data_IF_847392805598
#
_entry.id   IF_847392805598
#
_cell.length_a   1.000
_cell.length_b   1.000
_cell.length_c   1.000
_cell.angle_alpha   90.00
_cell.angle_beta   90.00
_cell.angle_gamma   90.00
#
_symmetry.space_group_name_H-M   'P 1'
#
loop_
_entity.id
_entity.type
_entity.pdbx_description
1 polymer ?
#
# COMPACT_ATOMS: atom_id res chain seq x y z
N UNK A 1 -11.62 44.45 -11.06
CA UNK A 1 -11.33 44.96 -9.69
C UNK A 1 -10.36 45.11 -9.43
N UNK A 2 -9.04 44.56 -9.99
CA UNK A 2 -8.38 44.70 -9.22
C UNK A 2 -7.82 43.97 -8.36
N UNK A 3 -7.85 43.18 -7.62
CA UNK A 3 -8.04 42.40 -6.45
C UNK A 3 -7.34 40.99 -7.01
N UNK A 4 -6.15 40.81 -6.77
CA UNK A 4 -5.34 39.44 -6.62
C UNK A 4 -5.72 38.41 -5.36
N UNK A 5 -6.25 37.39 -6.34
CA UNK A 5 -6.22 36.36 -4.92
C UNK A 5 -5.89 35.13 -5.41
N UNK A 6 -4.59 34.92 -4.40
CA UNK A 6 -3.93 33.31 -4.48
C UNK A 6 -4.97 32.27 -4.18
N UNK A 7 -5.31 31.20 -5.35
CA UNK A 7 -5.81 29.97 -4.91
C UNK A 7 -4.91 28.58 -5.15
N UNK A 8 -5.03 27.52 -4.51
CA UNK A 8 -4.02 26.61 -5.15
C UNK A 8 -5.18 25.58 -5.40
N UNK A 9 -5.07 25.09 -6.71
CA UNK A 9 -5.66 24.13 -7.76
C UNK A 9 -4.86 23.03 -7.99
N UNK A 10 -5.02 21.74 -7.19
CA UNK A 10 -4.42 20.56 -8.19
C UNK A 10 -5.70 19.27 -7.70
N UNK A 11 -5.29 18.00 -8.03
CA UNK A 11 -5.69 16.98 -8.57
C UNK A 11 -6.43 16.86 -7.12
N UNK A 12 -7.96 16.83 -7.33
CA UNK A 12 -9.43 16.67 -5.97
C UNK A 12 -9.56 17.86 -5.49
N UNK A 13 -8.62 19.20 -5.68
CA UNK A 13 -9.08 20.54 -4.99
C UNK A 13 -9.48 21.14 -6.25
N UNK A 14 -10.30 21.84 -6.70
CA UNK A 14 -11.00 22.49 -8.04
C UNK A 14 -11.29 23.92 -7.32
N UNK A 15 -11.02 25.01 -8.25
CA UNK A 15 -11.23 26.35 -8.15
C UNK A 15 -12.94 26.97 -8.39
N UNK A 16 -13.18 27.38 -7.68
CA UNK A 16 -14.83 27.76 -8.36
C UNK A 16 -14.83 29.01 -7.76
N UNK A 17 -15.02 29.96 -9.53
CA UNK A 17 -15.12 31.27 -9.44
C UNK A 17 -16.18 31.46 -10.63
N UNK A 18 -17.27 32.86 -10.10
CA UNK A 18 -18.36 33.08 -10.91
C UNK A 18 -18.81 31.84 -12.11
N UNK A 19 -18.93 30.75 -11.04
CA UNK A 19 -19.53 29.52 -12.10
C UNK A 19 -18.74 28.77 -12.93
N UNK A 20 -17.43 29.47 -13.44
CA UNK A 20 -16.93 28.24 -13.49
C UNK A 20 -16.18 27.25 -12.68
N UNK A 21 -15.49 26.39 -12.71
CA UNK A 21 -14.97 25.35 -12.25
C UNK A 21 -13.26 24.75 -12.63
N UNK A 22 -12.17 25.27 -11.75
CA UNK A 22 -11.12 24.68 -12.95
C UNK A 22 -10.61 23.43 -12.44
N UNK A 23 -9.95 22.53 -13.29
CA UNK A 23 -9.40 21.36 -12.59
C UNK A 23 -8.18 21.29 -13.59
N UNK A 24 -7.29 20.84 -12.51
CA UNK A 24 -5.86 20.96 -12.87
C UNK A 24 -6.36 19.21 -13.88
N UNK A 25 -5.91 19.65 -15.21
CA UNK A 25 -5.68 18.55 -16.13
C UNK A 25 -4.09 17.62 -16.57
N UNK A 26 -3.37 18.44 -16.64
CA UNK A 26 -2.49 18.26 -16.92
C UNK A 26 -1.17 19.07 -16.64
N UNK A 27 0.26 18.82 -16.71
CA UNK A 27 1.12 20.16 -16.61
C UNK A 27 2.23 20.05 -17.80
N UNK A 28 3.09 20.52 -17.89
CA UNK A 28 4.02 20.50 -19.21
C UNK A 28 5.07 19.96 -18.55
N UNK A 29 5.66 19.28 -19.70
CA UNK A 29 6.26 18.52 -19.74
C UNK A 29 8.12 19.29 -19.14
N UNK A 30 7.91 20.25 -19.08
CA UNK A 30 9.05 21.40 -18.43
C UNK A 30 8.45 21.53 -16.83
N UNK A 31 7.54 20.88 -16.39
CA UNK A 31 7.14 21.39 -15.31
C UNK A 31 7.08 23.15 -15.00
N UNK A 32 7.06 24.09 -15.63
CA UNK A 32 7.11 25.25 -15.89
C UNK A 32 5.11 25.78 -15.94
N UNK A 33 4.23 25.01 -16.33
CA UNK A 33 3.25 25.22 -16.67
C UNK A 33 2.35 24.50 -16.60
N UNK A 34 0.75 24.68 -16.56
CA UNK A 34 0.21 23.75 -15.66
C UNK A 34 -1.29 24.19 -17.42
N UNK A 35 -1.87 23.09 -17.52
CA UNK A 35 -3.12 22.87 -18.28
C UNK A 35 -4.25 22.80 -17.07
N UNK A 36 -4.84 23.70 -17.68
CA UNK A 36 -6.38 24.21 -16.39
C UNK A 36 -7.91 23.40 -17.57
N UNK A 37 -8.41 22.53 -17.05
CA UNK A 37 -9.12 22.51 -18.10
C UNK A 37 -10.51 23.47 -17.04
N UNK A 38 -11.45 24.02 -18.25
CA UNK A 38 -12.78 24.95 -17.50
C UNK A 38 -13.70 24.46 -17.92
N UNK A 39 -14.59 23.84 -16.65
CA UNK A 39 -16.17 24.29 -16.82
C UNK A 39 -17.39 24.94 -16.51
N UNK A 40 -17.99 25.22 -16.81
CA UNK A 40 -19.48 26.03 -17.00
C UNK A 40 -20.96 24.77 -16.87
N UNK A 41 -20.57 24.33 -16.16
CA UNK A 41 -21.97 23.48 -16.03
C UNK A 41 -22.75 23.54 -15.09
N UNK A 42 -23.26 24.36 -14.30
CA UNK A 42 -23.73 24.53 -13.23
C UNK A 42 -25.56 23.62 -13.18
N UNK A 43 -25.62 24.02 -14.10
CA UNK A 43 -27.49 23.40 -14.29
C UNK A 43 -27.12 21.64 -14.61
N UNK A 44 -25.88 21.22 -15.04
CA UNK A 44 -26.08 19.63 -15.27
C UNK A 44 -25.54 19.15 -13.90
N UNK A 45 -24.35 19.70 -12.91
CA UNK A 45 -24.12 19.77 -11.58
C UNK A 45 -25.25 19.48 -10.86
N UNK A 46 -25.79 20.67 -10.89
CA UNK A 46 -27.11 19.81 -9.51
C UNK A 46 -28.26 19.05 -10.00
N UNK A 47 -28.19 18.74 -11.83
CA UNK A 47 -28.92 17.75 -11.93
C UNK A 47 -28.24 16.33 -11.58
N UNK A 48 -26.83 16.39 -11.72
CA UNK A 48 -26.63 15.25 -11.61
C UNK A 48 -26.46 14.93 -10.12
N UNK A 49 -26.21 15.73 -9.21
CA UNK A 49 -26.40 15.71 -7.51
C UNK A 49 -27.69 15.43 -6.91
N UNK A 50 -28.55 15.90 -7.86
CA UNK A 50 -30.28 15.69 -6.99
C UNK A 50 -30.43 14.35 -7.70
N UNK A 51 -30.23 13.87 -9.26
CA UNK A 51 -29.86 12.63 -9.82
C UNK A 51 -29.64 11.70 -8.47
N UNK A 52 -27.96 11.83 -8.15
CA UNK A 52 -27.88 10.73 -6.45
C UNK A 52 -29.16 10.97 -5.36
N UNK A 53 -29.11 12.13 -5.33
CA UNK A 53 -30.05 12.39 -3.76
C UNK A 53 -31.55 11.42 -4.49
N UNK A 54 -32.04 10.92 -5.49
CA UNK A 54 -33.40 10.57 -6.05
C UNK A 54 -32.86 8.99 -5.93
N UNK A 55 -31.84 9.15 -6.66
CA UNK A 55 -30.83 7.42 -6.47
C UNK A 55 -31.47 6.94 -5.20
N UNK A 56 -30.76 7.37 -4.22
CA UNK A 56 -30.50 7.04 -2.82
C UNK A 56 -31.69 6.89 -2.37
N UNK A 57 -32.68 8.03 -2.46
CA UNK A 57 -34.05 7.96 -1.70
C UNK A 57 -35.09 6.52 -2.39
N UNK A 58 -34.54 6.41 -3.95
CA UNK A 58 -35.21 5.19 -4.53
C UNK A 58 -34.94 3.93 -3.66
N UNK A 59 -33.48 3.98 -3.20
CA UNK A 59 -32.88 2.71 -2.48
C UNK A 59 -33.47 2.41 -1.23
N UNK A 60 -33.81 3.60 -0.42
CA UNK A 60 -34.62 3.38 1.02
C UNK A 60 -36.21 2.96 0.31
N UNK A 61 -36.49 3.57 -0.25
CA UNK A 61 -38.05 3.17 -0.68
C UNK A 61 -38.40 1.75 -1.15
N UNK A 62 -37.08 1.37 -2.35
CA UNK A 62 -37.00 0.00 -2.63
C UNK A 62 -37.21 -1.08 -1.45
N UNK A 63 -36.23 -0.47 -0.02
CA UNK A 63 -35.73 -1.22 0.86
C UNK A 63 -37.76 -1.60 2.05
N UNK A 64 -37.61 0.07 2.31
CA UNK A 64 -38.91 -0.18 2.93
C UNK A 64 -40.20 0.13 2.66
N UNK A 65 -40.50 0.02 1.36
CA UNK A 65 -41.94 0.12 0.58
C UNK A 65 -42.77 -1.00 0.74
N UNK A 66 -44.00 -1.14 1.08
CA UNK A 66 -44.90 -2.03 1.74
C UNK A 66 -44.64 -2.76 0.41
N UNK A 67 -44.97 -2.46 -0.68
CA UNK A 67 -45.27 -3.40 -1.97
C UNK A 67 -43.80 -3.59 -2.63
N UNK A 68 -42.70 -3.60 -2.23
CA UNK A 68 -41.10 -3.27 -2.84
C UNK A 68 -40.92 -4.93 -2.71
N UNK A 69 -40.13 -5.31 -3.92
CA UNK A 69 -39.79 -6.90 -4.24
C UNK A 69 -39.25 -7.70 -2.95
N UNK A 70 -38.60 -6.74 -2.33
CA UNK A 70 -37.98 -7.35 -0.41
C UNK A 70 -39.20 -7.95 -0.06
N UNK A 71 -40.30 -6.36 0.64
CA UNK A 71 -41.28 -6.91 1.08
C UNK A 71 -41.97 -8.50 0.73
N UNK A 72 -42.11 -8.46 -0.44
CA UNK A 72 -42.93 -9.42 -1.20
C UNK A 72 -42.29 -10.89 -1.02
N UNK A 73 -40.93 -10.66 -1.12
CA UNK A 73 -40.07 -12.24 -0.92
C UNK A 73 -39.88 -12.29 0.80
N UNK A 74 -40.32 -11.51 1.23
CA UNK A 74 -40.10 -11.53 2.97
C UNK A 74 -41.62 -11.99 3.49
N UNK A 75 -42.43 -11.58 2.84
CA UNK A 75 -43.68 -12.12 3.00
C UNK A 75 -43.85 -13.64 2.96
N UNK A 76 -43.34 -13.82 1.25
CA UNK A 76 -43.55 -15.71 0.41
C UNK A 76 -42.35 -16.32 1.82
N UNK A 77 -41.05 -15.71 1.89
CA UNK A 77 -40.62 -16.40 3.28
C UNK A 77 -41.68 -16.49 4.58
N UNK A 78 -42.11 -15.92 4.99
CA UNK A 78 -42.85 -16.23 6.21
C UNK A 78 -43.80 -17.11 6.12
N UNK A 79 -44.54 -17.58 4.40
CA UNK A 79 -45.78 -18.25 4.05
C UNK A 79 -44.66 -19.55 3.76
N UNK A 80 -43.53 -19.74 3.60
CA UNK A 80 -42.78 -21.21 3.39
C UNK A 80 -42.33 -21.63 4.67
N UNK A 81 -42.17 -20.84 5.95
CA UNK A 81 -42.03 -21.21 6.75
C UNK A 81 -43.04 -22.03 7.90
N UNK A 82 -43.68 -22.37 7.61
CA UNK A 82 -44.94 -23.23 8.31
C UNK A 82 -44.55 -24.56 7.85
N UNK A 83 -43.66 -25.05 7.64
CA UNK A 83 -43.32 -26.83 6.70
C UNK A 83 -42.16 -26.96 6.39
N UNK A 84 -40.86 -26.38 6.80
CA UNK A 84 -39.64 -26.44 6.47
C UNK A 84 -38.39 -26.65 7.70
N UNK A 85 -38.17 -27.76 7.62
CA UNK A 85 -37.08 -28.04 8.92
C UNK A 85 -35.97 -27.43 8.77
N UNK A 86 -35.61 -27.31 9.98
CA UNK A 86 -34.11 -26.36 10.74
C UNK A 86 -32.78 -26.38 10.77
N UNK A 87 -32.26 -27.68 10.22
CA UNK A 87 -30.49 -27.86 10.32
C UNK A 87 -29.91 -27.77 9.04
N UNK A 88 -30.30 -27.44 8.02
CA UNK A 88 -29.08 -27.38 7.17
C UNK A 88 -28.43 -25.76 6.52
N UNK A 89 -29.01 -25.24 7.14
CA UNK A 89 -28.47 -23.73 5.93
C UNK A 89 -27.35 -23.36 7.19
N UNK A 90 -27.60 -23.67 8.74
CA UNK A 90 -26.37 -22.64 9.13
C UNK A 90 -25.28 -23.76 9.14
N UNK A 91 -24.73 -24.87 8.87
CA UNK A 91 -23.23 -24.75 8.54
C UNK A 91 -22.68 -24.38 7.26
N UNK A 92 -23.57 -24.41 6.22
CA UNK A 92 -23.25 -24.43 5.03
C UNK A 92 -22.35 -22.57 5.13
N UNK A 93 -23.35 -21.66 5.74
CA UNK A 93 -22.56 -20.56 6.12
C UNK A 93 -21.62 -20.03 7.14
N UNK A 94 -21.25 -20.89 7.77
CA UNK A 94 -20.25 -21.45 9.06
C UNK A 94 -18.70 -21.44 8.09
N UNK A 95 -18.81 -22.55 6.78
CA UNK A 95 -17.80 -23.04 6.43
C UNK A 95 -17.59 -22.20 5.28
N UNK A 96 -18.28 -20.86 4.81
CA UNK A 96 -17.99 -19.96 4.09
C UNK A 96 -16.99 -18.90 4.45
N UNK A 97 -16.91 -18.44 6.02
CA UNK A 97 -16.09 -17.60 6.38
C UNK A 97 -14.42 -17.99 6.95
N UNK A 98 -14.29 -19.29 6.94
CA UNK A 98 -13.46 -20.20 7.19
C UNK A 98 -12.39 -20.03 6.27
N UNK A 99 -12.20 -19.30 4.72
CA UNK A 99 -11.28 -19.15 4.05
C UNK A 99 -9.83 -18.87 4.94
N UNK A 100 -9.26 -20.08 4.97
CA UNK A 100 -8.11 -20.13 5.33
C UNK A 100 -7.10 -19.09 4.06
N UNK A 101 -6.35 -18.60 4.81
CA UNK A 101 -5.29 -17.81 3.84
C UNK A 101 -4.58 -19.23 3.90
N UNK A 102 -4.35 -19.33 3.09
CA UNK A 102 -3.28 -20.40 2.59
C UNK A 102 -1.95 -19.42 1.72
N UNK A 103 -1.02 -19.04 3.09
CA UNK A 103 -0.18 -18.81 3.14
C UNK A 103 0.57 -19.59 2.55
N UNK A 104 1.51 -19.33 1.29
CA UNK A 104 2.39 -19.99 0.20
C UNK A 104 3.25 -20.39 1.25
N UNK A 105 3.77 -21.90 1.32
CA UNK A 105 4.72 -22.51 2.36
C UNK A 105 5.90 -22.37 1.36
N UNK A 106 6.98 -21.38 2.15
CA UNK A 106 7.99 -21.44 1.88
C UNK A 106 8.67 -22.63 2.11
N UNK A 107 9.65 -22.81 2.00
CA UNK A 107 10.15 -24.55 2.45
C UNK A 107 10.42 -24.48 3.83
N UNK A 108 10.01 -25.36 4.42
CA UNK A 108 10.91 -25.19 6.01
C UNK A 108 12.21 -24.84 6.44
N UNK A 109 13.24 -25.28 5.24
CA UNK A 109 14.65 -24.53 5.88
C UNK A 109 14.31 -23.14 5.26
N UNK A 110 13.70 -22.51 4.27
CA UNK A 110 13.55 -20.93 3.97
C UNK A 110 13.15 -19.81 5.50
N UNK A 111 12.16 -21.25 6.07
CA UNK A 111 11.41 -20.29 7.10
C UNK A 111 12.67 -20.20 8.32
N UNK A 112 12.74 -20.97 8.51
CA UNK A 112 14.05 -21.45 9.57
C UNK A 112 15.03 -20.45 9.12
N UNK A 113 15.48 -20.01 8.10
CA UNK A 113 16.18 -19.12 7.62
C UNK A 113 15.93 -17.52 7.95
N UNK A 114 14.61 -17.29 7.90
CA UNK A 114 14.08 -16.11 7.62
C UNK A 114 14.40 -15.61 9.18
N UNK A 115 13.80 -16.72 10.21
CA UNK A 115 13.35 -16.57 11.79
C UNK A 115 14.72 -16.60 12.16
N UNK A 116 16.10 -17.11 11.68
CA UNK A 116 16.88 -17.34 12.24
C UNK A 116 17.64 -15.83 12.32
N UNK A 117 17.18 -14.99 10.81
CA UNK A 117 18.20 -13.84 10.83
C UNK A 117 17.34 -12.45 10.53
N UNK A 118 16.13 -12.90 11.98
CA UNK A 118 15.25 -11.52 12.04
C UNK A 118 16.21 -10.85 12.63
N UNK A 119 15.72 -9.36 12.28
CA UNK A 119 16.75 -8.22 12.98
C UNK A 119 15.47 -7.82 14.08
N UNK A 120 15.91 -7.57 15.26
CA UNK A 120 14.99 -6.72 16.08
C UNK A 120 14.37 -6.37 16.28
N UNK A 121 12.74 -6.38 16.40
CA UNK A 121 11.89 -5.70 16.27
C UNK A 121 11.76 -4.14 16.51
N UNK A 122 12.71 -3.88 17.77
CA UNK A 122 13.13 -2.72 18.45
C UNK A 122 13.44 -2.13 17.82
N UNK A 123 14.95 -2.19 17.31
CA UNK A 123 16.16 -1.88 16.35
C UNK A 123 15.09 -1.61 14.82
N UNK A 124 14.67 -2.72 14.38
CA UNK A 124 13.58 -1.66 12.82
C UNK A 124 12.88 -1.33 13.65
N UNK A 125 12.07 -0.82 14.38
CA UNK A 125 11.47 0.11 14.62
C UNK A 125 11.68 2.15 14.90
N UNK A 126 13.04 1.64 15.31
CA UNK A 126 14.06 2.84 15.52
C UNK A 126 14.07 3.62 13.79
N UNK A 127 14.85 1.91 13.15
CA UNK A 127 14.77 2.39 11.52
C UNK A 127 13.61 3.25 10.95
N UNK A 128 12.90 2.77 10.98
CA UNK A 128 11.39 2.96 10.72
C UNK A 128 10.83 4.13 11.11
N UNK A 129 11.55 5.22 12.20
CA UNK A 129 11.26 6.16 12.42
C UNK A 129 12.41 7.17 11.84
N UNK A 130 12.82 6.85 11.11
CA UNK A 130 13.36 7.92 10.13
C UNK A 130 12.64 8.50 9.35
N UNK A 131 12.49 9.70 9.09
CA UNK A 131 11.93 10.26 7.98
C UNK A 131 12.73 10.18 6.94
N UNK A 132 11.82 10.26 5.48
CA UNK A 132 12.48 10.47 4.24
C UNK A 132 11.47 10.89 2.89
N UNK A 133 12.20 11.65 2.28
CA UNK A 133 11.24 11.81 1.09
C UNK A 133 10.87 11.30 0.33
N UNK A 134 9.70 11.31 -0.10
CA UNK A 134 8.69 10.48 -1.23
C UNK A 134 9.33 10.62 -2.77
N UNK A 135 9.02 10.17 -3.39
CA UNK A 135 9.27 11.03 -4.89
C UNK A 135 7.80 12.13 -5.50
N UNK A 136 7.00 12.34 -4.43
CA UNK A 136 6.17 13.28 -4.26
C UNK A 136 6.59 14.48 -3.88
N UNK A 137 7.74 14.39 -2.91
CA UNK A 137 8.68 15.44 -2.05
C UNK A 137 7.48 15.70 -0.63
N UNK A 138 6.94 14.15 -0.52
CA UNK A 138 6.02 14.25 0.58
C UNK A 138 7.33 13.83 1.86
N UNK A 139 7.28 14.04 3.31
CA UNK A 139 7.75 13.82 4.18
C UNK A 139 7.30 12.58 4.69
N UNK A 140 7.78 11.35 5.04
CA UNK A 140 7.03 10.17 5.62
C UNK A 140 8.27 9.61 6.45
N UNK A 141 7.60 8.77 7.77
CA UNK A 141 8.53 8.29 8.20
C UNK A 141 8.59 6.24 6.88
N UNK A 142 9.84 5.70 7.05
CA UNK A 142 10.46 4.80 6.71
C UNK A 142 9.48 3.76 7.48
N UNK A 143 8.54 3.76 8.37
CA UNK A 143 7.04 2.48 8.70
C UNK A 143 6.37 2.82 7.45
N UNK A 144 6.14 3.79 7.09
CA UNK A 144 5.15 3.51 5.89
C UNK A 144 5.13 3.43 4.62
N UNK A 145 6.54 3.96 4.39
CA UNK A 145 7.88 3.13 2.90
C UNK A 145 7.50 1.90 2.90
N UNK A 146 7.98 1.69 3.97
CA UNK A 146 8.10 -0.19 4.02
C UNK A 146 6.88 -1.13 4.05
N UNK A 147 6.02 -0.40 4.60
CA UNK A 147 4.54 -1.06 4.39
C UNK A 147 3.70 -1.29 3.33
N UNK A 148 4.35 -0.10 2.51
CA UNK A 148 3.59 0.59 0.84
C UNK A 148 4.58 -0.54 0.35
N UNK A 149 5.88 -0.79 0.86
CA UNK A 149 6.52 -1.52 -0.75
C UNK A 149 6.24 -2.87 -0.03
N UNK A 150 6.13 -3.68 1.24
CA UNK A 150 5.95 -5.11 1.54
C UNK A 150 4.43 -5.25 0.97
N UNK A 151 3.78 -4.85 1.08
CA UNK A 151 1.95 -4.69 0.07
C UNK A 151 2.02 -4.42 -1.14
N UNK A 152 2.82 -3.81 -2.00
CA UNK A 152 3.30 -3.82 -3.57
C UNK A 152 3.95 -5.07 -3.75
N UNK A 153 4.73 -5.85 -3.22
CA UNK A 153 5.64 -7.15 -3.54
C UNK A 153 4.81 -8.03 -3.44
N UNK A 154 4.42 -7.92 -2.01
CA UNK A 154 3.42 -8.98 -1.15
C UNK A 154 2.11 -9.45 -1.07
N UNK A 155 1.60 -8.31 -1.56
CA UNK A 155 -0.14 -7.81 -0.79
C UNK A 155 -0.26 -8.16 0.42
N UNK A 156 1.02 -8.59 1.77
CA UNK A 156 0.32 -8.19 2.99
C UNK A 156 1.12 -7.22 3.34
N UNK A 157 0.86 -6.94 4.89
CA UNK A 157 1.38 -5.79 5.56
C UNK A 157 2.49 -6.73 6.41
N UNK A 158 3.02 -8.15 6.60
CA UNK A 158 3.75 -8.85 6.86
C UNK A 158 4.33 -9.80 6.38
N UNK A 159 6.05 -10.70 6.43
CA UNK A 159 6.30 -11.34 5.38
C UNK A 159 6.33 -12.90 6.29
N UNK A 160 5.69 -13.71 6.85
CA UNK A 160 6.31 -15.04 7.58
C UNK A 160 5.58 -14.23 9.34
N UNK A 161 6.81 -14.01 9.77
CA UNK A 161 6.65 -13.49 11.34
C UNK A 161 7.48 -12.04 11.05
N UNK A 162 8.22 -11.56 10.03
CA UNK A 162 8.49 -10.14 10.10
C UNK A 162 7.11 -9.11 9.77
N UNK A 163 8.10 -8.18 10.16
CA UNK A 163 6.88 -7.08 10.00
C UNK A 163 7.57 -6.15 8.91
N UNK A 164 6.71 -4.79 8.44
CA UNK A 164 7.41 -4.24 6.95
C UNK A 164 8.88 -3.89 7.12
N UNK A 165 8.72 -3.14 8.26
CA UNK A 165 9.85 -2.36 9.07
C UNK A 165 11.33 -3.60 9.31
N UNK A 166 11.20 -4.40 9.82
CA UNK A 166 11.91 -6.38 9.48
C UNK A 166 12.21 -6.15 8.36
N UNK A 167 11.05 -6.55 7.39
CA UNK A 167 11.82 -6.88 5.99
C UNK A 167 12.38 -6.22 5.07
N UNK A 168 11.97 -4.76 5.17
CA UNK A 168 12.88 -3.59 4.43
C UNK A 168 14.46 -3.73 4.87
N UNK A 169 14.52 -3.88 6.26
CA UNK A 169 15.72 -3.62 6.66
C UNK A 169 16.44 -5.23 5.88
N UNK A 170 16.04 -5.97 6.51
CA UNK A 170 16.54 -7.31 6.10
C UNK A 170 16.57 -7.50 4.88
N UNK A 171 15.88 -7.03 3.97
CA UNK A 171 16.34 -7.00 1.94
C UNK A 171 17.57 -6.31 2.25
N UNK A 172 17.69 -4.62 2.70
CA UNK A 172 18.62 -3.78 2.78
C UNK A 172 19.56 -4.59 3.17
N UNK A 173 20.18 -5.39 4.23
CA UNK A 173 21.19 -5.79 4.90
C UNK A 173 21.45 -7.46 4.31
N UNK A 174 21.29 -7.94 4.23
CA UNK A 174 21.13 -9.23 3.19
C UNK A 174 20.49 -9.19 1.98
N UNK A 175 21.11 -8.49 0.47
CA UNK A 175 20.07 -8.84 -0.30
C UNK A 175 20.55 -10.22 -1.39
N UNK A 176 21.77 -10.73 -1.16
CA UNK A 176 21.94 -11.63 -2.13
C UNK A 176 21.13 -13.35 -1.22
N UNK A 177 20.65 -12.91 0.08
CA UNK A 177 19.15 -13.88 0.66
C UNK A 177 18.26 -13.65 -0.33
N UNK A 178 17.94 -12.26 -0.12
CA UNK A 178 16.74 -11.89 -1.02
C UNK A 178 16.32 -12.36 -1.52
N UNK A 179 17.13 -12.78 -2.94
CA UNK A 179 17.05 -12.43 -4.38
C UNK A 179 16.90 -14.18 -4.43
N UNK A 180 17.15 -14.84 -3.53
CA UNK A 180 16.57 -15.89 -3.37
C UNK A 180 15.32 -16.86 -3.00
N UNK A 181 14.56 -16.24 -2.32
CA UNK A 181 13.38 -15.54 -1.23
C UNK A 181 12.43 -15.35 -2.03
N UNK A 182 11.67 -16.59 -2.25
CA UNK A 182 9.96 -16.45 -3.13
C UNK A 182 9.41 -15.46 -2.13
N UNK A 183 8.86 -14.09 -2.41
CA UNK A 183 8.66 -13.83 -2.04
C UNK A 183 7.50 -12.47 -2.66
N UNK A 184 7.69 -12.43 -4.01
CA UNK A 184 6.98 -11.90 -5.30
C UNK A 184 5.55 -11.96 -5.93
N UNK A 185 4.63 -11.62 -4.69
CA UNK A 185 3.23 -12.02 -5.28
C UNK A 185 2.73 -12.23 -6.51
N UNK A 186 2.79 -13.15 -7.38
CA UNK A 186 2.09 -13.41 -8.28
C UNK A 186 0.92 -13.17 -8.43
N UNK A 187 0.33 -12.13 -9.63
CA UNK A 187 -1.11 -12.14 -9.79
C UNK A 187 -1.87 -13.22 -10.17
N UNK A 188 -1.58 -13.96 -11.38
CA UNK A 188 -1.92 -15.13 -12.09
C UNK A 188 -1.30 -16.59 -12.20
N UNK A 189 -1.19 -17.40 -11.73
CA UNK A 189 -0.63 -19.09 -12.03
C UNK A 189 -0.65 -18.82 -13.84
N UNK A 190 -1.21 -18.59 -14.83
CA UNK A 190 -0.84 -18.44 -15.59
C UNK A 190 0.59 -17.67 -16.20
N UNK A 191 1.17 -16.61 -15.84
CA UNK A 191 2.33 -16.28 -15.55
C UNK A 191 3.35 -16.80 -14.75
N UNK A 192 2.87 -17.90 -13.79
CA UNK A 192 4.20 -18.69 -13.18
C UNK A 192 4.85 -20.33 -13.84
N UNK A 193 3.09 -20.84 -14.91
CA UNK A 193 2.96 -21.36 -16.05
C UNK A 193 3.87 -20.79 -17.04
N UNK A 194 3.63 -20.03 -17.59
CA UNK A 194 4.76 -19.66 -18.62
C UNK A 194 5.99 -19.19 -18.84
N UNK A 195 6.32 -18.59 -17.26
CA UNK A 195 7.44 -18.21 -16.99
C UNK A 195 8.25 -19.21 -16.12
N UNK A 196 8.05 -20.45 -15.63
CA UNK A 196 8.58 -21.43 -15.09
C UNK A 196 8.90 -21.02 -13.93
N UNK A 197 7.92 -20.28 -13.01
CA UNK A 197 8.25 -19.40 -11.79
C UNK A 197 7.69 -20.19 -10.51
N UNK A 198 7.67 -19.93 -9.71
CA UNK A 198 7.62 -20.56 -8.40
C UNK A 198 5.99 -20.14 -8.15
N UNK A 199 4.86 -21.33 -8.17
CA UNK A 199 3.51 -20.62 -7.90
C UNK A 199 3.14 -19.94 -6.79
N UNK A 200 2.43 -18.82 -7.06
CA UNK A 200 1.93 -17.68 -5.63
C UNK A 200 2.96 -16.98 -5.55
N UNK A 201 4.23 -17.30 -5.32
CA UNK A 201 4.96 -16.19 -4.71
C UNK A 201 6.46 -16.39 -5.20
N UNK A 202 6.89 -15.56 -6.28
CA UNK A 202 8.38 -16.19 -7.35
C UNK A 202 9.53 -15.31 -6.00
N UNK A 203 10.80 -15.75 -6.42
CA UNK A 203 11.67 -15.35 -6.09
C UNK A 203 12.53 -13.94 -7.15
N UNK A 204 13.22 -13.07 -7.07
CA UNK A 204 13.43 -12.32 -7.78
C UNK A 204 14.97 -12.67 -9.06
N UNK A 205 15.36 -13.78 -8.66
CA UNK A 205 16.16 -14.57 -9.38
C UNK A 205 15.65 -15.55 -10.62
N UNK A 206 14.14 -15.98 -10.70
CA UNK A 206 13.34 -16.68 -11.30
C UNK A 206 13.21 -15.86 -12.38
N UNK A 207 13.56 -14.63 -12.25
CA UNK A 207 12.48 -13.99 -13.84
C UNK A 207 13.72 -14.18 -14.47
N UNK A 208 14.97 -14.02 -14.48
CA UNK A 208 15.88 -14.35 -15.02
C UNK A 208 16.12 -15.69 -15.51
N UNK A 209 16.71 -15.75 -17.06
CA UNK A 209 17.50 -17.13 -17.16
C UNK A 209 18.91 -17.53 -17.21
N UNK A 210 19.26 -18.48 -17.53
CA UNK A 210 20.55 -19.17 -16.82
C UNK A 210 22.13 -17.92 -17.11
N UNK A 211 21.64 -17.45 -18.27
CA UNK A 211 22.53 -15.83 -18.62
C UNK A 211 22.29 -15.10 -18.34
N UNK A 212 21.22 -14.87 -17.17
CA UNK A 212 21.19 -13.62 -16.03
C UNK A 212 20.48 -12.52 -17.74
N UNK A 213 19.54 -13.10 -18.22
CA UNK A 213 18.72 -11.99 -19.35
C UNK A 213 16.98 -11.97 -18.49
N UNK A 214 17.21 -11.28 -18.50
CA UNK A 214 15.35 -11.13 -18.28
C UNK A 214 14.44 -11.55 -19.41
N UNK A 215 13.71 -12.85 -18.28
CA UNK A 215 12.54 -13.42 -19.10
C UNK A 215 11.35 -12.70 -20.18
N UNK A 216 10.82 -11.94 -18.98
CA UNK A 216 10.04 -11.12 -19.49
C UNK A 216 9.70 -10.32 -20.30
N UNK A 217 10.95 -9.36 -21.23
CA UNK A 217 11.48 -8.63 -21.49
C UNK A 217 10.55 -8.53 -22.92
N UNK A 218 10.57 -9.47 -23.95
CA UNK A 218 10.14 -9.70 -25.23
C UNK A 218 8.25 -9.75 -24.74
N UNK A 219 7.55 -10.26 -23.76
CA UNK A 219 6.14 -10.05 -23.56
C UNK A 219 5.59 -8.64 -23.56
N UNK A 220 6.83 -8.14 -22.13
CA UNK A 220 6.79 -6.94 -21.66
C UNK A 220 6.72 -6.13 -22.76
N UNK A 221 7.10 -5.80 -23.96
CA UNK A 221 7.41 -4.40 -24.87
C UNK A 221 6.14 -4.95 -26.10
N UNK A 222 5.54 -6.12 -26.29
CA UNK A 222 4.28 -6.72 -27.03
C UNK A 222 3.23 -5.93 -25.59
N UNK A 223 3.24 -6.15 -24.47
CA UNK A 223 2.35 -5.57 -24.04
C UNK A 223 2.17 -3.94 -23.30
N UNK A 224 3.31 -2.82 -23.98
CA UNK A 224 3.62 -1.79 -23.85
C UNK A 224 3.11 -1.20 -24.82
N UNK A 225 3.58 -1.95 -25.97
CA UNK A 225 3.10 -1.11 -27.16
C UNK A 225 1.24 -1.36 -27.40
N UNK A 226 0.70 -2.30 -26.41
CA UNK A 226 -0.83 -2.14 -26.42
C UNK A 226 -1.57 -0.85 -25.77
N UNK A 227 -2.51 -0.46 -26.33
CA UNK A 227 -3.28 0.54 -25.88
C UNK A 227 -3.80 -0.24 -24.53
N UNK A 228 -3.87 0.69 -23.17
CA UNK A 228 -4.48 0.16 -22.49
C UNK A 228 -5.44 -0.48 -21.97
N UNK A 229 -6.83 -0.39 -22.85
CA UNK A 229 -8.05 -0.73 -23.48
C UNK A 229 -7.88 -2.09 -23.69
N UNK A 230 -6.68 -2.37 -24.50
CA UNK A 230 -6.15 -3.77 -25.67
C UNK A 230 -5.25 -5.00 -24.73
N UNK A 231 -5.26 -4.53 -23.49
CA UNK A 231 -4.14 -5.09 -22.36
C UNK A 231 -5.01 -6.24 -22.13
N UNK A 232 -4.62 -7.38 -22.68
CA UNK A 232 -5.20 -8.65 -21.73
C UNK A 232 -4.82 -8.55 -20.17
N UNK A 233 -5.64 -9.73 -19.49
CA UNK A 233 -5.19 -9.95 -18.16
C UNK A 233 -3.85 -10.39 -17.89
N UNK A 234 -3.35 -11.24 -18.65
CA UNK A 234 -2.38 -11.60 -18.98
C UNK A 234 -1.02 -10.51 -19.25
N UNK A 235 -1.43 -9.34 -19.64
CA UNK A 235 -0.48 -8.43 -19.87
C UNK A 235 -0.80 -7.45 -19.25
N UNK A 236 -1.71 -7.29 -17.86
CA UNK A 236 -1.50 -6.21 -16.87
C UNK A 236 -0.94 -7.21 -15.75
N UNK A 237 -1.22 -8.48 -15.54
CA UNK A 237 -0.44 -8.65 -14.73
C UNK A 237 0.99 -8.93 -14.77
N UNK A 238 1.53 -9.13 -15.62
CA UNK A 238 2.69 -9.63 -16.42
C UNK A 238 3.24 -7.55 -15.94
N UNK A 239 3.09 -6.75 -16.47
CA UNK A 239 3.10 -5.30 -16.26
C UNK A 239 3.48 -5.28 -14.83
N UNK A 240 2.21 -5.67 -13.98
CA UNK A 240 2.78 -5.70 -12.84
C UNK A 240 3.80 -6.73 -11.93
N UNK A 241 4.05 -7.68 -12.56
CA UNK A 241 5.33 -8.63 -11.99
C UNK A 241 6.39 -7.33 -12.32
N UNK A 242 6.78 -6.96 -13.65
CA UNK A 242 7.69 -6.34 -13.79
C UNK A 242 7.73 -4.79 -12.63
N UNK A 243 6.84 -4.17 -12.45
CA UNK A 243 6.63 -3.35 -11.66
C UNK A 243 7.54 -3.09 -10.22
N UNK A 244 6.91 -4.81 -9.58
CA UNK A 244 7.52 -5.03 -8.38
C UNK A 244 8.88 -5.83 -8.68
N UNK A 245 9.12 -6.49 -9.52
CA UNK A 245 10.71 -6.51 -9.80
C UNK A 245 11.60 -5.57 -9.69
N UNK A 246 11.62 -4.86 -10.96
CA UNK A 246 11.73 -3.43 -10.85
C UNK A 246 11.91 -2.64 -8.93
N UNK A 247 11.22 -2.68 -8.61
CA UNK A 247 11.22 -2.26 -6.72
C UNK A 247 11.74 -2.70 -6.14
N UNK A 248 11.35 -3.71 -6.40
CA UNK A 248 13.08 -4.77 -5.75
C UNK A 248 14.51 -4.27 -5.67
N UNK A 249 14.31 -4.33 -7.64
CA UNK A 249 15.76 -3.91 -8.22
C UNK A 249 16.00 -2.29 -7.21
N UNK A 250 15.48 -1.55 -7.28
CA UNK A 250 15.95 -0.34 -6.78
C UNK A 250 16.29 -0.58 -5.48
N UNK A 251 15.45 -1.02 -4.34
CA UNK A 251 15.56 -1.00 -3.49
C UNK A 251 17.05 -2.14 -2.91
N UNK A 252 17.43 -3.28 -3.19
CA UNK A 252 18.71 -3.74 -3.17
C UNK A 252 20.00 -2.85 -3.88
N UNK A 253 19.93 -1.78 -4.76
CA UNK A 253 20.33 -0.90 -4.89
C UNK A 253 20.55 0.47 -4.32
N UNK A 254 19.77 0.17 -3.14
CA UNK A 254 19.38 1.80 -2.40
C UNK A 254 19.28 2.72 -2.99
N UNK A 255 18.01 2.81 -4.25
CA UNK A 255 17.97 3.99 -5.16
C UNK A 255 16.44 4.69 -4.05
N UNK A 256 16.15 3.83 -3.40
CA UNK A 256 14.42 4.19 -3.43
C UNK A 256 14.24 4.74 -1.82
N UNK A 257 15.62 4.69 -1.08
CA UNK A 257 15.29 5.72 0.05
C UNK A 257 16.04 6.71 0.43
N UNK A 258 15.19 8.24 -0.21
CA UNK A 258 15.62 9.23 0.01
C UNK A 258 15.82 10.07 1.11
N UNK A 259 17.01 9.62 1.87
CA UNK A 259 17.60 10.17 3.46
C UNK A 259 17.97 11.07 3.69
N UNK A 260 19.36 11.81 2.65
CA UNK A 260 20.12 12.43 2.70
C UNK A 260 19.55 13.95 2.63
N UNK A 261 18.90 14.65 3.23
CA UNK A 261 19.35 16.47 2.57
C UNK A 261 20.32 16.99 1.91
N UNK A 262 19.77 17.99 1.14
CA UNK A 262 20.88 18.32 0.58
C UNK A 262 20.98 19.81 0.75
N UNK A 263 21.44 21.12 2.26
CA UNK A 263 21.55 22.31 2.69
C UNK A 263 21.05 23.42 0.98
N UNK A 264 21.61 23.38 -0.02
CA UNK A 264 21.22 24.30 -0.64
C UNK A 264 20.93 24.17 -1.90
N UNK A 265 19.92 22.48 -2.02
CA UNK A 265 19.73 22.42 -3.20
C UNK A 265 18.60 22.73 -3.92
N UNK A 266 17.93 23.74 -4.66
CA UNK A 266 16.86 24.64 -5.19
C UNK A 266 15.50 23.85 -4.77
N UNK A 267 15.50 22.52 -5.33
CA UNK A 267 14.24 21.53 -5.54
C UNK A 267 13.68 21.24 -4.01
N UNK A 268 14.81 21.24 -2.80
CA UNK A 268 14.73 20.85 -1.59
C UNK A 268 14.64 19.34 -1.57
N UNK A 269 15.47 18.83 -3.02
CA UNK A 269 15.70 17.41 -3.15
C UNK A 269 16.19 16.23 -1.87
N UNK A 270 16.01 15.37 -1.58
CA UNK A 270 16.30 14.34 -1.09
C UNK A 270 17.19 13.52 -1.63
N UNK A 271 18.64 12.87 -1.26
CA UNK A 271 19.07 11.94 -2.15
C UNK A 271 18.78 10.59 -1.44
N UNK A 272 18.76 9.23 -1.88
CA UNK A 272 18.77 7.93 -1.75
C UNK A 272 20.72 7.78 -1.68
N UNK A 273 20.91 6.66 -1.08
CA UNK A 273 22.64 6.16 -0.71
C UNK A 273 23.14 5.65 -2.35
N UNK A 274 21.95 5.43 -2.84
CA UNK A 274 22.18 4.67 -4.29
C UNK A 274 21.80 5.77 -5.11
N UNK A 275 21.64 7.00 -5.57
CA UNK A 275 21.72 7.95 -6.52
C UNK A 275 23.36 8.59 -6.94
N UNK A 276 23.53 9.42 -7.44
CA UNK A 276 24.67 10.27 -7.59
C UNK A 276 24.80 11.08 -6.83
N UNK A 277 25.79 10.80 -5.71
CA UNK A 277 26.21 12.08 -4.72
C UNK A 277 27.33 13.06 -5.01
N UNK A 278 27.44 13.16 -6.33
CA UNK A 278 28.36 14.13 -6.55
C UNK A 278 28.18 15.25 -6.43
N UNK A 279 26.84 15.44 -6.05
CA UNK A 279 26.16 16.86 -5.61
C UNK A 279 26.49 17.37 -4.27
N UNK A 280 27.04 16.16 -3.35
CA UNK A 280 28.03 16.24 -2.10
C UNK A 280 29.22 16.89 -2.16
N UNK A 281 29.93 17.76 -1.09
CA UNK A 281 30.94 18.09 -1.42
C UNK A 281 31.86 17.99 0.38
N UNK A 282 32.91 17.68 0.22
CA UNK A 282 33.86 18.21 1.43
C UNK A 282 32.88 17.04 3.11
N UNK A 283 33.02 17.00 3.69
CA UNK A 283 32.53 16.45 4.95
C UNK A 283 31.04 15.37 4.85
N UNK A 284 30.72 16.16 3.87
CA UNK A 284 28.73 15.53 3.50
C UNK A 284 29.12 14.64 2.65
N UNK A 285 29.95 15.05 1.50
CA UNK A 285 30.18 13.80 0.79
C UNK A 285 30.58 12.55 1.28
N UNK A 286 31.74 12.77 2.08
CA UNK A 286 32.06 11.44 2.97
C UNK A 286 30.97 11.00 3.63
N UNK A 287 30.40 11.07 4.86
CA UNK A 287 29.39 10.97 5.23
C UNK A 287 28.10 10.38 4.57
N UNK A 288 27.28 10.60 3.95
CA UNK A 288 26.20 9.99 2.79
C UNK A 288 26.61 9.38 1.88
N UNK A 289 28.43 9.12 1.71
CA UNK A 289 28.55 7.85 0.94
C UNK A 289 29.01 6.82 1.63
N UNK A 290 29.43 6.97 3.06
CA UNK A 290 29.43 5.72 3.72
C UNK A 290 28.73 5.54 4.68
N UNK A 291 28.22 6.15 5.28
CA UNK A 291 27.18 6.18 6.58
C UNK A 291 25.92 4.89 6.00
N UNK A 292 25.81 4.51 5.38
CA UNK A 292 24.19 3.34 5.00
C UNK A 292 25.36 1.99 5.20
N UNK A 293 26.23 1.83 4.14
CA UNK A 293 27.28 0.93 4.09
C UNK A 293 27.73 0.63 5.55
N UNK A 294 28.27 1.54 6.55
CA UNK A 294 28.53 1.26 7.96
C UNK A 294 27.10 0.88 8.79
N UNK A 295 26.22 1.31 8.81
CA UNK A 295 24.82 1.29 9.20
C UNK A 295 24.69 -0.24 8.85
N UNK A 296 24.54 -0.94 7.53
CA UNK A 296 24.02 -2.06 7.45
C UNK A 296 25.19 -3.33 7.74
N UNK A 297 26.47 -2.70 7.82
CA UNK A 297 27.46 -3.40 8.57
C UNK A 297 27.54 -3.91 10.03
N UNK A 298 26.36 -3.49 10.65
CA UNK A 298 26.47 -2.90 12.29
C UNK A 298 25.36 -3.34 12.30
N UNK A 299 24.25 -3.62 11.37
CA UNK A 299 23.10 -4.09 11.24
C UNK A 299 23.61 -5.83 11.17
N UNK A 300 24.50 -6.37 10.15
CA UNK A 300 24.56 -7.64 9.74
C UNK A 300 25.58 -8.35 11.49
N UNK A 301 26.03 -7.25 12.09
CA UNK A 301 27.01 -7.71 12.91
C UNK A 301 25.75 -7.90 14.20
N UNK A 302 24.98 -7.13 14.39
CA UNK A 302 23.68 -7.23 15.68
C UNK A 302 22.99 -8.48 15.23
N UNK A 303 22.99 -8.81 13.90
CA UNK A 303 22.27 -10.35 13.62
C UNK A 303 22.97 -11.30 14.12
N UNK A 304 24.33 -11.31 14.32
CA UNK A 304 25.27 -12.38 14.88
C UNK A 304 25.18 -12.16 16.13
N UNK A 305 25.53 -11.26 17.33
CA UNK A 305 25.85 -11.04 18.43
C UNK A 305 24.58 -11.08 19.43
N UNK A 306 23.26 -10.25 18.63
CA UNK A 306 22.09 -9.65 18.94
C UNK A 306 22.41 -8.61 20.17
N UNK A 307 23.32 -8.08 20.03
CA UNK A 307 23.52 -6.01 20.10
C UNK A 307 23.38 -5.22 18.89
N UNK A 308 22.77 -4.36 19.34
CA UNK A 308 21.78 -3.61 18.37
C UNK A 308 22.18 -2.17 18.89
N UNK A 309 23.17 -1.80 19.92
CA UNK A 309 23.57 -0.87 20.08
C UNK A 309 24.14 0.30 19.32
N UNK A 310 25.42 -0.68 18.47
CA UNK A 310 25.85 0.47 17.56
C UNK A 310 25.52 0.75 16.25
N UNK A 311 24.25 -0.23 15.86
CA UNK A 311 23.37 -0.15 14.73
C UNK A 311 22.32 1.10 15.37
N UNK A 312 22.25 1.04 16.62
CA UNK A 312 21.08 2.11 17.11
C UNK A 312 22.47 3.92 16.58
N UNK A 313 23.44 3.81 17.20
CA UNK A 313 24.24 5.04 17.32
C UNK A 313 24.41 5.45 16.04
N UNK A 314 24.13 4.76 15.08
CA UNK A 314 24.92 4.76 13.52
C UNK A 314 23.07 5.80 12.62
N UNK A 315 21.80 4.71 13.63
CA UNK A 315 20.78 5.76 13.92
C UNK A 315 20.99 7.08 13.91
N UNK A 316 21.22 7.11 15.21
CA UNK A 316 21.35 8.85 15.51
C UNK A 316 22.17 9.54 14.92
N UNK A 317 23.31 9.08 14.08
CA UNK A 317 23.89 9.84 13.08
C UNK A 317 23.30 10.49 12.10
N UNK A 318 22.17 9.43 11.56
CA UNK A 318 22.08 9.72 10.40
C UNK A 318 20.32 10.73 10.45
N UNK A 319 19.95 10.42 11.38
CA UNK A 319 18.69 11.64 12.26
C UNK A 319 19.84 13.04 12.80
N UNK A 320 20.68 12.59 13.34
CA UNK A 320 21.35 14.23 13.73
C UNK A 320 21.78 14.74 12.32
N UNK A 321 22.50 14.27 11.23
CA UNK A 321 22.38 14.37 10.23
C UNK A 321 21.03 15.52 9.35
N UNK A 322 20.31 14.85 9.40
CA UNK A 322 18.93 15.17 9.08
C UNK A 322 18.48 16.24 9.10
N UNK A 323 18.41 16.32 10.81
CA UNK A 323 18.40 17.54 11.51
C UNK A 323 19.34 19.18 11.06
N UNK A 324 20.34 18.75 11.14
CA UNK A 324 21.22 19.72 10.60
C UNK A 324 21.34 20.41 9.11
N UNK A 325 21.02 19.59 8.33
CA UNK A 325 21.19 20.18 6.86
C UNK A 325 19.47 20.01 6.29
N UNK A 326 18.58 19.83 7.07
CA UNK A 326 17.35 19.96 6.65
C UNK A 326 16.97 21.81 7.09
N UNK A 327 17.14 22.25 6.23
CA UNK A 327 16.45 23.44 6.65
C UNK A 327 15.37 24.37 6.17
N UNK A 328 14.88 23.63 4.99
CA UNK A 328 13.83 24.07 4.68
C UNK A 328 12.56 23.46 4.36
N UNK A 329 12.44 22.08 4.95
CA UNK A 329 11.53 20.94 5.02
C UNK A 329 10.49 20.64 6.14
N UNK A 330 9.48 21.19 6.88
CA UNK A 330 8.85 21.12 8.56
C UNK A 330 9.01 19.69 8.24
N UNK A 331 9.74 19.20 8.93
CA UNK A 331 9.75 17.69 9.72
C UNK A 331 9.02 17.82 10.92
N UNK A 332 8.16 18.00 11.65
CA UNK A 332 7.89 17.53 12.56
C UNK A 332 7.63 15.99 13.50
N UNK A 333 8.39 15.86 14.23
CA UNK A 333 8.54 14.65 15.23
C UNK A 333 7.23 13.77 14.98
N UNK A 334 6.47 15.18 15.66
CA UNK A 334 5.37 14.33 16.11
C UNK A 334 4.37 13.64 15.47
N UNK A 335 4.06 14.44 13.84
CA UNK A 335 3.54 14.35 12.49
C UNK A 335 4.35 12.62 12.45
N UNK A 336 5.56 12.32 12.36
CA UNK A 336 6.25 11.08 11.90
C UNK A 336 5.27 9.70 13.21
N UNK A 337 5.45 10.54 14.29
CA UNK A 337 4.81 9.69 14.91
C UNK A 337 3.38 9.33 15.41
N UNK A 338 2.96 9.79 15.10
CA UNK A 338 1.40 10.14 14.71
C UNK A 338 1.49 9.25 13.39
N UNK A 339 2.13 9.36 12.40
CA UNK A 339 1.78 8.34 11.06
C UNK A 339 2.11 7.06 11.84
N UNK A 340 3.34 6.94 12.07
CA UNK A 340 3.40 5.02 12.60
C UNK A 340 2.58 4.71 13.47
N UNK A 341 1.87 5.66 14.79
CA UNK A 341 0.54 4.89 15.41
C UNK A 341 -0.12 4.73 14.29
N UNK A 342 -1.02 6.03 13.68
CA UNK A 342 -1.66 5.65 12.28
C UNK A 342 -1.60 4.24 11.94
N UNK A 343 -0.35 3.97 11.32
CA UNK A 343 -0.29 2.68 10.37
C UNK A 343 -0.20 1.36 11.55
N UNK A 344 0.05 1.63 12.83
CA UNK A 344 0.07 0.35 13.48
C UNK A 344 -1.19 0.25 14.24
N UNK A 345 -2.38 0.71 13.99
CA UNK A 345 -3.38 0.67 14.92
C UNK A 345 -4.18 0.31 13.39
N UNK A 346 -3.82 0.11 12.13
CA UNK A 346 -4.53 -0.78 10.90
C UNK A 346 -6.26 0.11 10.93
N UNK A 347 -6.59 0.59 11.15
CA UNK A 347 -7.62 1.83 11.54
C UNK A 347 -8.58 0.71 10.27
N UNK A 348 -8.34 0.60 9.30
CA UNK A 348 -9.36 -0.63 7.98
C UNK A 348 -10.07 -1.51 8.52
N UNK A 349 -8.36 -2.27 9.16
CA UNK A 349 -8.67 -3.75 9.38
C UNK A 349 -9.52 -3.77 10.34
N UNK A 350 -9.15 -3.22 11.66
CA UNK A 350 -10.18 -2.79 12.88
C UNK A 350 -11.61 -2.58 12.48
N UNK A 351 -12.11 -1.72 11.49
CA UNK A 351 -13.22 -1.24 11.18
C UNK A 351 -13.59 -2.83 10.40
N UNK A 352 -13.69 -2.83 9.56
CA UNK A 352 -13.88 -4.19 8.60
C UNK A 352 -14.10 -5.15 9.23
N UNK A 353 -12.95 -5.72 10.78
CA UNK A 353 -13.65 -6.48 11.89
C UNK A 353 -14.88 -6.99 12.68
N UNK A 354 -14.75 -5.18 12.83
CA UNK A 354 -15.81 -4.57 13.75
C UNK A 354 -17.36 -4.78 12.83
N UNK A 355 -17.23 -3.98 11.81
CA UNK A 355 -18.54 -4.00 10.83
C UNK A 355 -18.56 -5.41 10.23
N UNK A 356 -17.83 -7.02 10.03
CA UNK A 356 -18.06 -8.05 9.86
C UNK A 356 -18.76 -8.42 11.61
N UNK A 357 -18.46 -8.37 12.71
CA UNK A 357 -19.55 -8.86 13.51
C UNK A 357 -20.24 -8.52 14.19
N UNK A 358 -20.37 -7.16 13.91
CA UNK A 358 -21.80 -5.97 13.74
C UNK A 358 -22.83 -6.70 12.75
N UNK A 359 -22.70 -6.79 11.77
CA UNK A 359 -23.09 -7.60 10.47
C UNK A 359 -23.88 -8.92 10.82
N UNK A 360 -22.74 -9.62 10.99
CA UNK A 360 -23.50 -11.16 11.85
C UNK A 360 -23.76 -11.13 12.70
N UNK A 361 -24.40 -10.35 14.11
CA UNK A 361 -25.02 -9.94 15.10
C UNK A 361 -26.04 -9.65 14.74
N UNK A 362 -26.28 -8.51 13.50
CA UNK A 362 -27.15 -8.16 13.32
C UNK A 362 -27.89 -9.27 12.29
N UNK A 363 -27.67 -10.07 11.66
CA UNK A 363 -27.88 -10.89 10.80
C UNK A 363 -28.56 -11.98 11.80
N UNK A 364 -28.13 -12.45 12.56
CA UNK A 364 -28.13 -13.50 13.72
C UNK A 364 -29.38 -13.23 14.66
N UNK A 365 -29.64 -11.66 14.73
CA UNK A 365 -30.58 -10.98 15.39
C UNK A 365 -32.02 -11.21 14.28
N UNK A 366 -31.19 -10.77 13.45
CA UNK A 366 -32.73 -11.05 12.42
C UNK A 366 -33.13 -12.05 12.17
N UNK A 367 -32.23 -13.44 11.86
CA UNK A 367 -33.19 -14.67 12.32
C UNK A 367 -33.74 -15.17 13.58
N UNK A 368 -33.37 -14.74 14.32
CA UNK A 368 -34.16 -14.87 15.70
C UNK A 368 -35.54 -14.43 15.86
N UNK A 369 -35.53 -13.06 15.42
CA UNK A 369 -36.83 -11.68 15.33
C UNK A 369 -36.73 -13.13 14.10
N UNK A 370 -36.92 -13.48 13.38
CA UNK A 370 -37.86 -14.45 12.38
C UNK A 370 -38.23 -15.61 12.80
N UNK A 371 -37.65 -16.09 14.09
CA UNK A 371 -38.08 -17.29 14.70
C UNK A 371 -38.99 -16.92 15.79
N UNK A 372 -38.96 -15.54 16.95
CA UNK A 372 -40.16 -15.26 17.77
C UNK A 372 -40.83 -14.26 17.37
N UNK A 373 -42.27 -15.07 17.90
CA UNK A 373 -43.64 -14.50 17.00
C UNK A 373 -43.63 -13.17 18.20
N UNK A 374 -43.17 -13.16 18.83
CA UNK A 374 -43.23 -11.89 19.80
C UNK A 374 -42.85 -10.24 19.36
N UNK A 375 -43.60 -9.35 19.92
CA UNK A 375 -43.52 -7.97 20.36
C UNK A 375 -42.49 -6.87 20.47
N UNK A 376 -41.48 -7.56 19.87
CA UNK A 376 -39.80 -6.71 20.06
C UNK A 376 -39.46 -6.22 18.61
N UNK A 377 -39.62 -6.47 18.13
CA UNK A 377 -39.47 -6.02 16.68
C UNK A 377 -40.48 -5.35 15.50
N UNK A 378 -41.50 -4.82 16.83
CA UNK A 378 -42.29 -3.51 15.94
C UNK A 378 -41.99 -2.23 16.23
N UNK A 379 -41.14 -1.69 16.85
CA UNK A 379 -40.16 -0.21 17.46
C UNK A 379 -39.44 0.31 16.99
#
# INVERSE_FOLDING_TARGET
DGQTRHARVYMNNVLDVKGYRFFQASYDPDEQGTVLSVNRDLAGRNITYTGYVILVIGFILCLVGKNSRFMKLSRQLKDLRSGARKTTLLVAILLSVGGLRAQGAAAPEMKEAIQKYAISPEHAAKFGALPIQSVSGRMLPINTFSSEVLRKLHKSDQFGSLNSDQFLLSVLAMPDMWVRVPFIALSNSELANYYDLTDKDCAYIEVFDSNGRYKLQEKLEEAYNKMPAERTRFDKDLIKLDEQVNIFHQLINYQMLNLFPKEDDPDHKWYAPGDDLSAFSGKDSMFVTHIMGWYLSEVQEGLKSGDWEKADEVIGMIHTYQQAKNKTVDIRPEKIQAEIKYNQMDVFRQCKKGYLILGGLLLVFAFVALFKKDKWVTY
#
